data_IF_973458104295
#
_entry.id   IF_973458104295
#
_cell.length_a   1.000
_cell.length_b   1.000
_cell.length_c   1.000
_cell.angle_alpha   90.00
_cell.angle_beta   90.00
_cell.angle_gamma   90.00
#
_symmetry.space_group_name_H-M   'P 1'
#
loop_
_entity.id
_entity.type
_entity.pdbx_description
1 polymer ?
#
# COMPACT_ATOMS: atom_id res chain seq x y z
N UNK A 1 -3.33 8.64 0.01
CA UNK A 1 -3.68 7.77 1.69
C UNK A 1 -2.63 6.65 1.53
N UNK A 2 -2.22 5.95 0.90
CA UNK A 2 -1.30 4.59 0.95
C UNK A 2 0.11 5.70 1.86
N UNK A 3 0.27 6.30 1.34
CA UNK A 3 1.44 7.60 1.95
C UNK A 3 1.05 7.93 3.25
N UNK A 4 0.05 8.79 3.59
CA UNK A 4 -0.16 8.76 4.97
C UNK A 4 -0.49 7.59 5.88
N UNK A 5 -0.98 6.21 5.08
CA UNK A 5 -0.91 5.13 6.09
C UNK A 5 0.31 4.43 6.02
N UNK A 6 1.58 4.63 5.43
CA UNK A 6 3.32 4.31 5.59
C UNK A 6 3.72 5.32 6.78
N UNK A 7 3.59 6.71 6.49
CA UNK A 7 4.27 7.42 7.15
C UNK A 7 3.58 8.04 8.71
N UNK A 8 2.86 7.45 9.20
CA UNK A 8 2.26 7.30 10.05
C UNK A 8 3.55 7.91 11.58
N UNK A 9 3.98 7.22 11.97
CA UNK A 9 5.01 6.78 12.62
C UNK A 9 5.74 8.22 12.23
N UNK A 10 6.28 8.27 11.23
CA UNK A 10 7.18 9.72 10.68
C UNK A 10 6.34 10.77 10.96
N UNK A 11 5.20 11.41 10.94
CA UNK A 11 4.43 12.19 11.05
C UNK A 11 4.21 12.47 12.24
N UNK A 12 3.84 11.06 12.89
CA UNK A 12 3.21 11.47 14.65
C UNK A 12 4.81 12.11 15.22
N UNK A 13 6.36 11.94 14.78
CA UNK A 13 7.52 12.00 15.14
C UNK A 13 7.70 13.49 14.56
N UNK A 14 7.21 13.80 13.92
CA UNK A 14 7.34 15.13 13.19
C UNK A 14 6.20 16.03 13.48
N UNK A 15 5.35 15.76 14.08
CA UNK A 15 4.31 16.44 14.11
C UNK A 15 3.45 16.63 12.94
N UNK A 16 3.71 16.42 12.09
CA UNK A 16 3.02 16.72 10.58
C UNK A 16 1.08 16.27 10.39
N UNK A 17 0.79 16.72 9.85
CA UNK A 17 -0.66 16.22 9.75
C UNK A 17 -0.65 14.90 8.56
N UNK A 18 -1.20 14.56 9.40
CA UNK A 18 -1.56 12.55 8.90
C UNK A 18 -3.10 12.64 8.66
N UNK A 19 -3.66 12.44 7.35
CA UNK A 19 -5.76 11.97 7.35
C UNK A 19 -5.53 10.22 7.92
N UNK A 20 -4.63 9.47 8.29
CA UNK A 20 -5.37 8.55 9.20
C UNK A 20 -5.60 8.84 10.82
N UNK A 21 -4.80 9.68 11.07
CA UNK A 21 -5.06 9.58 12.43
C UNK A 21 -6.72 10.27 12.68
N UNK A 22 -7.11 10.47 11.79
CA UNK A 22 -8.41 10.58 12.27
C UNK A 22 -9.47 9.94 11.84
N UNK A 23 -9.33 8.28 11.90
CA UNK A 23 -10.44 7.67 11.92
C UNK A 23 -9.74 6.96 13.43
N UNK A 24 -11.18 6.69 13.94
CA UNK A 24 -11.36 6.33 15.80
C UNK A 24 -10.77 4.70 15.47
N UNK A 25 -10.44 4.37 14.92
CA UNK A 25 -10.10 2.81 14.91
C UNK A 25 -9.23 2.04 13.68
N UNK A 26 -8.39 1.03 14.16
CA UNK A 26 -7.43 0.40 12.78
C UNK A 26 -8.85 -0.17 11.99
N UNK A 27 -9.09 -0.70 12.69
CA UNK A 27 -11.07 -1.31 11.54
C UNK A 27 -11.08 -0.09 10.63
N UNK A 28 -11.79 0.91 11.07
CA UNK A 28 -12.19 2.00 10.60
C UNK A 28 -11.41 2.22 9.20
N UNK A 29 -10.06 2.55 9.36
CA UNK A 29 -9.44 3.11 8.33
C UNK A 29 -9.25 1.41 7.56
N UNK A 30 -8.95 0.46 7.75
CA UNK A 30 -8.82 -0.85 7.11
C UNK A 30 -10.45 -0.76 6.25
N UNK A 31 -11.31 -1.11 6.95
CA UNK A 31 -12.82 -0.77 5.98
C UNK A 31 -12.71 0.25 4.73
N UNK A 32 -12.00 1.30 5.03
CA UNK A 32 -12.29 2.81 4.27
C UNK A 32 -11.19 2.82 3.20
N UNK A 33 -9.74 1.65 3.43
CA UNK A 33 -8.95 1.71 2.39
C UNK A 33 -8.96 0.66 1.42
N UNK A 34 -9.90 -0.54 2.10
CA UNK A 34 -10.54 -1.20 1.27
C UNK A 34 -11.69 -1.13 0.39
N UNK A 35 -12.35 -0.11 1.06
CA UNK A 35 -13.85 0.82 0.24
C UNK A 35 -12.89 1.29 -1.11
N UNK A 36 -11.89 2.74 -0.36
CA UNK A 36 -11.25 3.42 -1.61
C UNK A 36 -10.57 2.24 -2.81
N UNK A 37 -9.74 0.65 -2.44
CA UNK A 37 -9.62 -0.08 -3.13
C UNK A 37 -10.70 -0.23 -4.44
N UNK A 38 -11.81 -0.71 -4.31
CA UNK A 38 -13.00 -1.21 -4.95
C UNK A 38 -13.49 -0.40 -5.69
N UNK A 39 -13.52 1.21 -5.59
CA UNK A 39 -13.57 2.48 -5.38
C UNK A 39 -13.10 2.59 -6.99
N UNK A 40 -11.31 2.68 -6.94
CA UNK A 40 -10.64 3.20 -7.74
C UNK A 40 -10.62 1.67 -8.79
N UNK A 41 -11.16 0.41 -8.38
CA UNK A 41 -11.00 -0.64 -9.47
C UNK A 41 -12.64 -0.59 -10.29
N UNK A 42 -13.65 0.41 -9.64
CA UNK A 42 -14.75 0.24 -10.37
C UNK A 42 -14.86 1.38 -11.10
N UNK A 43 -13.74 2.34 -11.17
CA UNK A 43 -13.86 3.62 -12.00
C UNK A 43 -12.66 3.29 -12.79
N UNK A 44 -11.82 2.38 -12.38
CA UNK A 44 -10.79 2.09 -14.30
C UNK A 44 -11.98 1.01 -15.07
N UNK A 45 -12.48 0.33 -14.02
CA UNK A 45 -13.33 -0.60 -15.05
C UNK A 45 -13.96 -0.21 -16.69
N UNK A 46 -14.36 1.72 -16.15
CA UNK A 46 -15.16 1.99 -17.71
C UNK A 46 -13.81 2.37 -18.55
N UNK A 47 -12.43 2.55 -18.20
CA UNK A 47 -11.54 3.03 -19.56
C UNK A 47 -11.36 2.08 -20.12
N UNK A 48 -10.82 2.36 -21.66
CA UNK A 48 -9.97 1.62 -22.90
C UNK A 48 -8.97 1.20 -22.13
N UNK A 49 -8.85 -0.33 -22.60
CA UNK A 49 -7.76 -1.22 -21.62
C UNK A 49 -7.86 -1.77 -20.57
N UNK A 50 -9.22 -1.47 -19.85
CA UNK A 50 -8.94 -1.56 -17.90
C UNK A 50 -8.05 -2.81 -17.92
N UNK A 51 -7.84 -4.11 -18.52
CA UNK A 51 -6.81 -4.95 -17.60
C UNK A 51 -5.30 -4.22 -17.28
N UNK A 52 -5.02 -3.67 -18.30
CA UNK A 52 -3.91 -2.77 -17.65
C UNK A 52 -4.14 -2.24 -16.66
N UNK A 53 -5.29 -0.93 -16.88
CA UNK A 53 -5.30 0.20 -15.20
C UNK A 53 -5.40 -1.32 -14.04
N UNK A 54 -6.19 -2.10 -13.93
CA UNK A 54 -6.57 -2.33 -12.77
C UNK A 54 -4.99 -3.28 -12.53
N UNK A 55 -4.46 -3.42 -13.47
CA UNK A 55 -2.64 -3.88 -12.80
C UNK A 55 -2.16 -2.59 -12.58
N UNK A 56 -1.86 -1.82 -12.73
CA UNK A 56 -1.65 -0.58 -12.15
C UNK A 56 -2.18 -0.21 -10.98
N UNK A 57 -3.26 -0.26 -10.37
CA UNK A 57 -3.95 -0.61 -9.13
C UNK A 57 -3.19 -1.79 -8.60
N UNK A 58 -3.01 -2.61 -8.91
CA UNK A 58 -2.29 -3.66 -8.17
C UNK A 58 -0.92 -3.66 -8.06
N UNK A 59 -0.15 -2.62 -8.90
CA UNK A 59 1.26 -2.42 -9.09
C UNK A 59 1.76 -1.38 -8.05
N UNK A 60 0.75 -0.39 -7.87
CA UNK A 60 0.61 0.77 -6.59
C UNK A 60 1.19 0.08 -5.14
N UNK A 61 -0.39 -0.94 -5.04
CA UNK A 61 -0.74 -1.01 -3.68
C UNK A 61 0.74 -2.00 -3.47
N UNK A 62 1.35 -2.86 -4.18
CA UNK A 62 2.64 -3.84 -3.57
C UNK A 62 3.57 -3.07 -4.03
N UNK A 63 3.74 -1.56 -4.40
CA UNK A 63 5.27 -1.03 -4.66
C UNK A 63 5.24 -0.73 -3.53
N UNK A 64 4.45 0.54 -2.73
CA UNK A 64 3.75 1.43 -1.36
C UNK A 64 4.44 0.15 -0.64
N UNK A 65 3.38 -1.00 -0.15
CA UNK A 65 3.73 -1.31 0.92
C UNK A 65 4.35 -2.47 0.96
N UNK A 66 5.66 -1.90 -0.02
CA UNK A 66 6.85 -3.22 0.33
C UNK A 66 7.92 -2.11 1.01
N UNK A 67 7.45 -0.88 1.75
CA UNK A 67 7.90 0.10 2.11
C UNK A 67 8.51 -0.53 3.62
N UNK A 68 9.81 -0.60 4.29
CA UNK A 68 10.10 -0.96 5.15
C UNK A 68 9.74 0.03 6.59
N UNK A 69 8.80 0.76 5.94
CA UNK A 69 7.99 1.63 7.48
C UNK A 69 6.89 0.55 7.59
N UNK A 70 6.41 -0.27 6.81
CA UNK A 70 5.11 -0.81 6.91
C UNK A 70 5.52 -1.73 7.80
N UNK A 71 6.37 -2.38 7.56
CA UNK A 71 7.37 -3.76 9.04
C UNK A 71 7.20 -3.36 9.83
N UNK A 72 8.14 -1.88 10.44
CA UNK A 72 8.24 -1.29 11.43
C UNK A 72 7.24 -1.13 12.56
N UNK A 73 5.62 -1.09 11.60
CA UNK A 73 4.90 -0.33 12.62
C UNK A 73 3.62 -1.09 12.39
N UNK A 74 3.16 -2.05 13.45
CA UNK A 74 2.51 -3.40 13.89
C UNK A 74 0.86 -3.19 13.39
N UNK A 75 0.79 -2.28 13.55
CA UNK A 75 -0.79 -2.09 12.71
C UNK A 75 -0.95 -1.69 11.50
N UNK A 76 0.22 -0.78 10.78
CA UNK A 76 -0.12 -0.46 9.56
C UNK A 76 0.48 -1.57 8.68
N UNK A 77 1.43 -2.82 9.61
CA UNK A 77 1.36 -4.08 8.46
C UNK A 77 0.02 -4.91 8.44
N UNK A 78 -0.76 -4.77 9.67
CA UNK A 78 -2.01 -5.78 9.77
C UNK A 78 -2.71 -4.88 9.00
N UNK A 79 -3.27 -3.89 8.31
CA UNK A 79 -3.70 -3.31 7.58
C UNK A 79 -3.08 -3.09 6.26
N UNK A 80 -2.23 -3.19 5.63
CA UNK A 80 -1.44 -3.59 4.74
C UNK A 80 -1.79 -5.02 3.90
N UNK A 81 -1.62 -6.03 5.02
CA UNK A 81 -1.42 -7.07 4.66
C UNK A 81 -3.68 -7.93 4.36
N UNK A 82 -4.30 -7.05 4.90
CA UNK A 82 -6.03 -7.06 4.77
C UNK A 82 -5.95 -6.05 3.25
N UNK A 83 -5.26 -4.89 3.11
CA UNK A 83 -5.42 -4.52 1.95
C UNK A 83 -4.70 -5.36 0.26
N UNK A 84 -3.95 -5.90 0.75
CA UNK A 84 -3.48 -7.06 -0.53
C UNK A 84 -4.04 -7.95 -0.66
N UNK A 85 -4.78 -8.50 0.12
CA UNK A 85 -5.33 -9.64 -0.07
C UNK A 85 -6.67 -9.09 -0.51
N UNK A 86 -7.17 -8.08 -0.36
CA UNK A 86 -8.23 -7.38 -0.82
C UNK A 86 -8.17 -6.67 -2.61
N UNK A 87 -6.50 -6.68 -2.63
CA UNK A 87 -5.95 -6.37 -4.11
C UNK A 87 -5.76 -7.80 -4.82
N UNK A 88 -5.80 -8.79 -4.16
CA UNK A 88 -6.07 -10.32 -5.37
C UNK A 88 -4.31 -10.94 -5.17
N UNK A 89 -4.59 -11.51 -6.31
CA UNK A 89 -2.67 -12.02 -6.27
C UNK A 89 -1.40 -11.56 -6.78
N UNK A 90 -2.26 -10.60 -8.13
CA UNK A 90 -1.48 -9.78 -8.58
C UNK A 90 -0.44 -8.67 -7.46
N UNK A 91 -1.48 -8.40 -6.57
CA UNK A 91 -1.04 -7.26 -5.35
C UNK A 91 0.24 -8.18 -5.10
N UNK A 92 0.03 -9.05 -4.54
CA UNK A 92 1.51 -10.48 -3.98
C UNK A 92 2.35 -9.96 -4.63
N UNK A 93 2.02 -10.44 -6.10
CA UNK A 93 2.99 -10.21 -7.01
C UNK A 93 3.91 -9.03 -7.18
N UNK A 94 3.46 -7.60 -7.09
CA UNK A 94 4.13 -6.88 -6.95
C UNK A 94 4.84 -6.64 -5.59
N UNK A 95 3.90 -7.02 -4.68
CA UNK A 95 4.82 -6.62 -3.67
C UNK A 95 6.47 -7.52 -3.61
N UNK A 96 5.97 -8.88 -3.78
CA UNK A 96 7.43 -9.45 -3.65
C UNK A 96 8.43 -9.09 -4.97
N UNK A 97 7.73 -8.85 -6.03
CA UNK A 97 8.87 -8.31 -6.91
C UNK A 97 9.63 -6.86 -6.29
N UNK A 98 8.48 -6.02 -5.87
CA UNK A 98 9.34 -4.92 -5.41
C UNK A 98 10.39 -5.05 -3.85
N UNK A 99 10.06 -5.81 -3.35
CA UNK A 99 11.43 -6.81 -2.31
C UNK A 99 12.17 -7.60 -2.67
N UNK A 100 12.37 -7.94 -3.87
CA UNK A 100 13.02 -8.96 -4.88
C UNK A 100 14.22 -7.65 -5.10
N UNK A 101 13.88 -6.80 -6.20
CA UNK A 101 14.75 -5.26 -6.47
C UNK A 101 14.87 -4.52 -5.65
N UNK A 102 14.24 -4.39 -4.65
CA UNK A 102 14.98 -3.91 -3.49
C UNK A 102 16.44 -4.68 -2.96
N UNK A 103 16.02 -5.63 -2.51
CA UNK A 103 17.53 -6.15 -2.63
C UNK A 103 18.74 -6.55 -3.04
N UNK A 104 18.30 -6.78 -4.48
CA UNK A 104 18.76 -6.61 -5.69
C UNK A 104 19.83 -5.30 -5.61
N UNK A 105 18.99 -4.55 -5.41
CA UNK A 105 19.91 -2.86 -5.79
C UNK A 105 20.95 -2.52 -4.64
N UNK A 106 20.22 -3.11 -3.38
CA UNK A 106 21.32 -3.34 -2.34
C UNK A 106 22.85 -3.86 -2.50
N UNK A 107 22.84 -4.96 -3.26
CA UNK A 107 23.70 -5.93 -3.33
C UNK A 107 24.84 -5.11 -4.42
N UNK A 108 24.43 -4.38 -5.10
CA UNK A 108 25.13 -3.58 -6.38
C UNK A 108 25.64 -2.19 -5.86
N UNK A 109 25.09 -2.08 -4.55
CA UNK A 109 25.97 -0.43 -3.83
C UNK A 109 27.08 -1.14 -2.96
N UNK A 110 27.42 -2.42 -2.34
CA UNK A 110 28.11 -2.72 -1.64
C UNK A 110 28.99 -4.41 -2.41
N UNK A 111 28.71 -3.86 -3.71
CA UNK A 111 30.36 -4.33 -4.45
C UNK A 111 30.83 -3.26 -5.03
#
# INVERSE_FOLDING_TARGET
MLDYLIDQEEDRIGGDLNFCTYYHSQKEITERLVYFLKKADQAVSQLPHKQFHHMINRALLGVYLADQKVNQQIDVRKIAEKILRSGGGESLFFLWNSLIMARIRYQQIFV
#
